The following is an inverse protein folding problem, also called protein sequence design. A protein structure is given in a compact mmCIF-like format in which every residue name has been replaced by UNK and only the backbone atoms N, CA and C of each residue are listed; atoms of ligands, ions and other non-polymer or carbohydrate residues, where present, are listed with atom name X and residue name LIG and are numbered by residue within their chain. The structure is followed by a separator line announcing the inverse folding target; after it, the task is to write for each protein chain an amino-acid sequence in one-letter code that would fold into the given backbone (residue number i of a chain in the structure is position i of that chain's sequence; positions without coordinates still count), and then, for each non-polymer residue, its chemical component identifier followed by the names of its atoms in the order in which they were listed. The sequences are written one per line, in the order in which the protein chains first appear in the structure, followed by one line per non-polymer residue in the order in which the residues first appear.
data_IF_812920343450
#
_entry.id   IF_812920343450
#
_cell.length_a   1.000
_cell.length_b   1.000
_cell.length_c   1.000
_cell.angle_alpha   90.00
_cell.angle_beta   90.00
_cell.angle_gamma   90.00
#
_symmetry.space_group_name_H-M   'P 1'
#
loop_
_entity.id
_entity.type
_entity.pdbx_description
1 polymer ?
#
# COMPACT_ATOMS: atom_id res chain seq x y z
N UNK A 1 4.72 58.71 3.40
CA UNK A 1 4.60 58.93 2.02
C UNK A 1 5.54 58.55 1.41
N UNK A 2 5.35 58.10 0.00
CA UNK A 2 6.35 57.07 -0.79
C UNK A 2 6.65 57.34 -2.15
N UNK A 3 7.89 56.98 -2.61
CA UNK A 3 8.28 55.25 -2.59
C UNK A 3 9.77 54.93 -3.45
N UNK A 4 10.58 53.83 -2.60
CA UNK A 4 12.00 53.47 -3.48
C UNK A 4 12.69 52.37 -2.52
N UNK A 5 12.64 51.30 -2.37
CA UNK A 5 12.93 50.88 -3.90
C UNK A 5 14.57 51.07 -4.36
N UNK A 6 15.74 50.00 -4.09
CA UNK A 6 15.84 48.72 -4.45
C UNK A 6 17.59 48.16 -4.29
N UNK A 7 17.99 46.90 -3.87
CA UNK A 7 19.14 45.89 -3.98
C UNK A 7 18.75 44.57 -3.22
N UNK A 8 18.62 43.75 -3.94
CA UNK A 8 19.12 42.49 -4.28
C UNK A 8 19.78 41.64 -3.49
N UNK A 9 19.11 40.65 -2.98
CA UNK A 9 19.65 39.02 -3.03
C UNK A 9 19.34 37.82 -1.71
N UNK A 10 18.12 37.48 -1.68
CA UNK A 10 17.91 36.49 -0.88
C UNK A 10 19.02 35.43 -1.63
N UNK A 11 19.77 34.96 -0.28
CA UNK A 11 20.96 33.45 -0.62
C UNK A 11 20.89 32.93 1.13
N UNK A 12 20.71 32.08 1.66
CA UNK A 12 20.15 30.88 0.80
C UNK A 12 18.38 30.34 0.48
N UNK A 13 18.04 30.06 0.06
CA UNK A 13 16.72 28.98 -0.44
C UNK A 13 17.23 28.20 0.27
N UNK A 14 16.85 27.51 1.07
CA UNK A 14 16.73 25.67 0.94
C UNK A 14 16.50 25.69 0.68
N UNK A 15 16.54 24.85 -1.37
CA UNK A 15 15.61 23.95 -1.87
C UNK A 15 15.29 23.02 -1.36
N UNK A 16 14.70 22.70 -1.07
CA UNK A 16 13.87 21.54 -0.75
C UNK A 16 13.57 21.11 -1.64
N UNK A 17 14.08 20.56 -2.54
CA UNK A 17 13.24 19.78 -3.54
C UNK A 17 13.20 18.40 -3.04
N UNK A 18 11.95 18.45 -2.35
CA UNK A 18 11.32 16.94 -2.05
C UNK A 18 9.97 17.73 -2.38
N UNK A 19 9.40 18.30 -3.87
CA UNK A 19 8.61 18.20 -4.60
C UNK A 19 8.76 16.92 -5.79
N UNK A 20 9.22 15.97 -5.57
CA UNK A 20 9.02 14.87 -6.55
C UNK A 20 7.62 14.75 -6.03
N UNK A 21 6.31 14.76 -6.89
CA UNK A 21 5.29 13.86 -6.45
C UNK A 21 5.56 12.92 -5.65
N UNK A 22 4.89 12.54 -4.72
CA UNK A 22 4.16 11.10 -3.53
C UNK A 22 3.56 10.69 -4.88
N UNK A 23 3.80 9.69 -5.83
CA UNK A 23 2.97 8.67 -6.50
C UNK A 23 1.83 8.10 -5.32
N UNK A 24 1.00 8.22 -5.83
CA UNK A 24 -0.44 7.52 -4.59
C UNK A 24 0.20 6.48 -4.41
N UNK A 25 0.68 5.97 -2.74
CA UNK A 25 1.19 4.75 -2.31
C UNK A 25 0.45 3.27 -3.23
N UNK A 26 0.85 2.68 -3.29
CA UNK A 26 0.30 1.63 -4.12
C UNK A 26 0.66 0.58 -2.75
N UNK A 27 -0.23 -0.58 -2.75
CA UNK A 27 -0.30 -1.33 -1.94
C UNK A 27 -0.71 -2.99 -2.14
N UNK A 28 0.32 -3.59 -1.38
CA UNK A 28 0.42 -4.95 -1.49
C UNK A 28 -0.70 -5.61 -0.76
N UNK A 29 -2.13 -6.50 -1.04
CA UNK A 29 -2.45 -6.89 0.42
C UNK A 29 -2.37 -8.24 -0.19
N UNK A 30 -1.95 -9.52 0.92
CA UNK A 30 -2.20 -10.79 0.45
C UNK A 30 -3.38 -11.16 1.68
N UNK A 31 -4.14 -11.25 1.21
CA UNK A 31 -5.23 -12.44 2.06
C UNK A 31 -5.12 -14.03 2.13
N UNK A 32 -5.54 -14.36 3.38
CA UNK A 32 -5.42 -15.83 2.98
C UNK A 32 -6.79 -16.42 3.26
N UNK A 33 -6.63 -17.51 2.58
CA UNK A 33 -8.27 -18.50 2.71
C UNK A 33 -7.58 -20.12 3.07
N UNK A 34 -8.76 -20.49 3.45
CA UNK A 34 -8.52 -21.92 3.95
C UNK A 34 -9.14 -22.24 2.26
N UNK A 35 -8.21 -23.01 1.77
CA UNK A 35 -8.81 -24.22 0.48
C UNK A 35 -9.57 -25.34 1.09
N UNK A 36 -10.42 -26.14 0.12
CA UNK A 36 -11.01 -27.14 0.77
C UNK A 36 -10.07 -28.77 0.82
N UNK A 37 -8.71 -28.34 0.45
CA UNK A 37 -7.81 -29.49 0.64
C UNK A 37 -6.97 -28.97 2.14
N UNK A 38 -7.46 -28.45 2.97
CA UNK A 38 -7.26 -27.33 4.63
C UNK A 38 -5.92 -26.90 4.23
N UNK A 39 -5.33 -26.49 3.11
CA UNK A 39 -3.97 -25.78 3.03
C UNK A 39 -4.30 -23.91 2.90
N UNK A 40 -3.64 -23.04 3.57
CA UNK A 40 -3.55 -22.32 3.20
C UNK A 40 -3.04 -21.59 2.37
N UNK A 41 -4.05 -20.37 1.43
CA UNK A 41 -3.22 -20.58 -0.07
C UNK A 41 -3.80 -18.56 -0.16
N UNK A 42 -2.63 -17.55 -0.42
CA UNK A 42 -2.48 -16.46 -0.58
C UNK A 42 -3.03 -15.62 -1.66
N UNK A 43 -4.40 -14.95 -1.72
CA UNK A 43 -4.32 -14.28 -2.61
C UNK A 43 -3.74 -12.87 -2.15
N UNK A 44 -2.98 -12.00 -3.59
CA UNK A 44 -2.89 -11.04 -3.61
C UNK A 44 -3.13 -10.00 -4.37
N UNK A 45 -3.62 -8.48 -4.06
CA UNK A 45 -3.99 -7.39 -4.65
C UNK A 45 -3.16 -6.87 -4.47
N UNK A 46 -3.41 -5.92 -5.94
CA UNK A 46 -2.57 -4.99 -6.13
C UNK A 46 -3.74 -3.54 -5.77
N UNK A 47 -3.34 -2.87 -4.79
CA UNK A 47 -4.01 -0.97 -4.79
C UNK A 47 -3.57 0.41 -4.95
N UNK A 48 -4.39 0.31 -6.25
CA UNK A 48 -3.34 1.91 -6.82
C UNK A 48 -3.79 3.11 -6.36
N UNK A 49 -5.10 3.66 -5.45
CA UNK A 49 -5.89 4.32 -5.23
C UNK A 49 -5.94 4.19 -3.91
N UNK A 50 -5.04 4.28 -2.63
CA UNK A 50 -5.77 3.84 -1.56
C UNK A 50 -4.57 5.36 -0.66
N UNK A 51 -4.69 6.34 -0.64
CA UNK A 51 -4.25 7.23 0.60
C UNK A 51 -3.64 7.01 1.96
N UNK A 52 -4.34 5.73 2.22
CA UNK A 52 -3.97 5.24 3.62
C UNK A 52 -4.11 3.73 3.61
N UNK A 53 -3.38 2.86 4.55
CA UNK A 53 -3.82 1.49 4.85
C UNK A 53 -4.67 0.79 4.77
N UNK A 54 -5.54 1.51 5.45
CA UNK A 54 -6.86 0.97 6.06
C UNK A 54 -8.09 1.34 4.89
N UNK A 55 -7.77 1.87 3.73
CA UNK A 55 -8.27 1.97 2.51
C UNK A 55 -8.10 1.06 1.45
N UNK A 56 -6.59 0.78 1.56
CA UNK A 56 -5.80 -0.32 0.86
C UNK A 56 -6.30 -1.89 1.09
N UNK A 57 -6.90 -2.05 2.69
CA UNK A 57 -7.37 -3.24 3.31
C UNK A 57 -8.72 -3.49 2.99
N UNK A 58 -9.57 -2.19 2.79
CA UNK A 58 -11.10 -1.68 2.55
C UNK A 58 -11.25 -2.66 1.27
N UNK A 59 -10.09 -2.08 -0.12
CA UNK A 59 -10.48 -2.12 -1.11
C UNK A 59 -9.86 -3.82 -1.64
N UNK A 60 -9.47 -4.16 -1.00
CA UNK A 60 -8.36 -5.83 -1.16
C UNK A 60 -9.54 -6.69 -0.42
N UNK A 61 -10.32 -6.42 0.83
CA UNK A 61 -11.68 -7.32 1.13
C UNK A 61 -12.66 -7.00 0.43
N UNK A 62 -13.05 -6.08 0.52
CA UNK A 62 -14.43 -5.93 -1.13
C UNK A 62 -14.15 -6.37 -2.50
N UNK A 63 -13.00 -6.15 -2.94
CA UNK A 63 -12.85 -7.32 -3.86
C UNK A 63 -13.03 -8.89 -4.01
N UNK A 64 -11.73 -9.55 -2.50
CA UNK A 64 -11.68 -10.67 -2.11
C UNK A 64 -13.15 -11.23 -2.13
N UNK A 65 -14.03 -10.36 -1.05
CA UNK A 65 -15.70 -10.81 -1.13
C UNK A 65 -16.50 -10.68 -2.15
N UNK A 66 -15.72 -10.41 -3.29
CA UNK A 66 -16.84 -10.74 -4.58
C UNK A 66 -17.27 -11.55 -4.99
N UNK A 67 -18.16 -11.68 -5.31
CA UNK A 67 -19.06 -12.59 -5.74
C UNK A 67 -18.09 -13.74 -6.56
N UNK A 68 -17.37 -13.12 -7.82
CA UNK A 68 -16.59 -13.83 -8.46
C UNK A 68 -15.65 -14.47 -7.42
N UNK A 69 -15.34 -13.94 -7.06
CA UNK A 69 -13.44 -14.72 -6.23
C UNK A 69 -13.70 -14.91 -5.09
N UNK A 70 -14.87 -15.19 -4.61
CA UNK A 70 -15.81 -15.92 -3.76
C UNK A 70 -15.79 -17.11 -4.49
N UNK A 71 -16.68 -17.76 -5.58
CA UNK A 71 -16.68 -18.36 -6.29
C UNK A 71 -15.24 -19.18 -6.98
N UNK A 72 -14.13 -18.43 -6.92
CA UNK A 72 -13.21 -19.20 -7.78
C UNK A 72 -12.24 -20.01 -6.37
N UNK A 73 -12.79 -19.48 -4.93
CA UNK A 73 -12.03 -20.17 -4.16
C UNK A 73 -13.16 -21.25 -3.28
N UNK A 74 -13.90 -21.59 -3.85
CA UNK A 74 -14.93 -22.33 -3.48
C UNK A 74 -16.35 -22.07 -2.19
N UNK A 75 -16.24 -20.61 -2.54
CA UNK A 75 -17.45 -19.93 -1.56
C UNK A 75 -17.21 -19.23 -0.29
N UNK A 76 -15.98 -19.57 0.43
CA UNK A 76 -15.76 -19.26 1.49
C UNK A 76 -15.48 -17.03 1.67
N UNK A 77 -16.22 -16.42 2.40
CA UNK A 77 -15.72 -15.16 2.58
C UNK A 77 -14.45 -15.67 3.06
N UNK A 78 -13.63 -13.94 3.48
CA UNK A 78 -12.21 -13.83 4.21
C UNK A 78 -12.28 -12.22 4.89
N UNK A 79 -11.78 -12.64 6.08
CA UNK A 79 -11.43 -11.70 6.75
C UNK A 79 -10.25 -11.08 6.80
N UNK A 80 -10.30 -9.88 8.01
CA UNK A 80 -9.04 -9.50 8.06
C UNK A 80 -7.99 -9.32 9.07
N UNK A 81 -8.13 -10.81 9.28
CA UNK A 81 -7.25 -11.38 9.91
C UNK A 81 -6.21 -12.20 8.83
N UNK A 82 -4.86 -12.06 9.68
CA UNK A 82 -3.60 -12.33 8.97
C UNK A 82 -3.02 -11.66 7.65
N UNK A 83 -3.66 -10.47 7.33
CA UNK A 83 -3.19 -10.48 6.77
C UNK A 83 -1.71 -9.60 5.81
N UNK A 84 -1.17 -10.22 4.75
CA UNK A 84 0.12 -9.60 4.48
C UNK A 84 -0.38 -7.87 3.82
N UNK A 85 0.48 -6.77 4.81
CA UNK A 85 0.09 -5.64 4.11
C UNK A 85 1.71 -4.87 3.49
N UNK A 86 1.67 -4.76 2.63
CA UNK A 86 3.00 -4.18 2.16
C UNK A 86 3.11 -2.76 0.60
N UNK A 87 3.78 -2.33 1.16
CA UNK A 87 3.89 -0.85 0.06
C UNK A 87 4.85 -1.06 -1.01
N UNK A 88 4.07 -0.78 -2.23
CA UNK A 88 5.06 -0.71 -3.57
C UNK A 88 5.26 0.32 -3.81
N UNK A 89 6.33 0.81 -3.48
CA UNK A 89 7.40 1.79 -3.83
C UNK A 89 7.61 1.95 -5.29
N UNK A 90 7.72 3.46 -6.33
CA UNK A 90 8.13 3.52 -7.02
C UNK A 90 9.38 4.25 -6.90
N UNK A 91 10.98 4.02 -7.49
CA UNK A 91 11.96 4.91 -6.99
C UNK A 91 12.16 6.02 -8.45
N UNK A 92 13.07 7.11 -8.51
CA UNK A 92 13.36 7.44 -9.34
C UNK A 92 13.84 7.49 -10.61
N UNK A 93 14.06 6.12 -10.78
CA UNK A 93 14.65 4.80 -11.65
C UNK A 93 13.41 4.06 -12.42
N UNK A 94 12.22 4.54 -12.24
CA UNK A 94 10.88 3.50 -12.47
C UNK A 94 11.26 2.36 -11.77
N UNK A 95 11.98 1.81 -10.56
CA UNK A 95 12.04 0.62 -10.19
C UNK A 95 11.13 0.23 -9.22
N UNK A 96 9.78 -0.70 -9.68
CA UNK A 96 9.18 -0.82 -8.26
C UNK A 96 9.87 -1.62 -7.47
N UNK A 97 9.58 -1.14 -5.94
CA UNK A 97 10.25 -1.74 -4.57
C UNK A 97 9.17 -2.08 -4.08
N UNK A 98 9.00 -3.29 -2.85
CA UNK A 98 8.13 -3.59 -2.03
C UNK A 98 9.10 -3.43 -0.49
N UNK A 99 8.44 -3.04 0.08
CA UNK A 99 8.65 -2.90 1.65
C UNK A 99 8.24 -4.05 2.17
N UNK A 100 10.02 -4.04 3.12
CA UNK A 100 9.93 -5.70 3.78
C UNK A 100 8.81 -6.14 4.44
N UNK A 101 8.53 -7.67 4.69
CA UNK A 101 7.63 -8.50 5.35
C UNK A 101 7.10 -7.66 6.31
N UNK A 102 6.30 -7.20 6.47
CA UNK A 102 5.30 -6.62 7.73
C UNK A 102 5.26 -7.66 8.69
N UNK A 103 5.85 -7.94 9.77
CA UNK A 103 6.78 -8.94 10.53
C UNK A 103 6.08 -10.06 10.77
N UNK A 104 6.62 -11.04 9.92
CA UNK A 104 5.96 -12.28 9.87
C UNK A 104 6.39 -13.39 11.00
N UNK A 105 6.28 -12.78 12.03
CA UNK A 105 7.02 -13.11 13.26
C UNK A 105 5.94 -13.34 14.63
N UNK A 106 5.17 -13.47 14.76
CA UNK A 106 4.39 -13.80 16.14
C UNK A 106 3.22 -14.33 16.03
N UNK A 107 3.23 -15.66 15.50
CA UNK A 107 2.17 -17.04 15.35
C UNK A 107 2.89 -18.13 15.34
N UNK A 108 3.81 -18.17 16.34
CA UNK A 108 4.33 -19.15 16.73
C UNK A 108 4.84 -19.45 17.59
N UNK A 109 4.33 -20.65 18.50
CA UNK A 109 4.10 -21.08 20.10
C UNK A 109 3.59 -20.04 20.82
N UNK A 110 2.36 -20.17 21.63
CA UNK A 110 2.10 -21.83 22.45
C UNK A 110 0.57 -22.19 22.73
#
# INVERSE_FOLDING_TARGET
MLTAMDRSGPRDTTETGAHGCAQPDRWLIGVPFRSTASHVVWMYYVVGEADDVSRAVRVALARANSAQERQARGGGSVTAQDLEIRRITLDALGQTRLDGPGDRSAASSW
#
